data_IF_427772705902
#
_entry.id   IF_427772705902
#
_cell.length_a   1.000
_cell.length_b   1.000
_cell.length_c   1.000
_cell.angle_alpha   90.00
_cell.angle_beta   90.00
_cell.angle_gamma   90.00
#
_symmetry.space_group_name_H-M   'P 1'
#
loop_
_entity.id
_entity.type
_entity.pdbx_description
1 polymer ?
#
# COMPACT_ATOMS: atom_id res chain seq x y z
N UNK A 1 -18.68 8.19 6.94
CA UNK A 1 -18.13 7.99 5.85
C UNK A 1 -16.89 7.23 5.80
N UNK A 2 -16.90 6.08 5.33
CA UNK A 2 -15.87 5.10 5.11
C UNK A 2 -15.42 5.12 4.11
N UNK A 3 -14.23 4.44 3.80
CA UNK A 3 -13.25 3.91 2.57
C UNK A 3 -13.01 2.51 2.56
N UNK A 4 -12.71 2.14 1.77
CA UNK A 4 -12.02 1.01 1.06
C UNK A 4 -10.87 1.20 0.61
N UNK A 5 -9.60 0.36 0.67
CA UNK A 5 -8.19 0.92 0.22
C UNK A 5 -8.02 -0.49 0.30
N UNK A 6 -6.67 -1.04 -0.81
CA UNK A 6 -5.88 -1.58 -0.70
C UNK A 6 -4.43 -0.72 0.28
N UNK A 7 -3.75 -1.94 0.77
CA UNK A 7 -2.42 -1.19 1.81
C UNK A 7 -1.15 -2.40 1.58
N UNK A 8 -0.20 -1.41 1.24
CA UNK A 8 1.00 -2.22 1.29
C UNK A 8 2.16 -1.89 2.67
N UNK A 9 2.29 -2.69 3.49
CA UNK A 9 3.25 -2.23 4.64
C UNK A 9 4.77 -3.10 4.04
N UNK A 10 5.75 -1.82 4.40
CA UNK A 10 7.40 -2.83 4.56
C UNK A 10 7.36 -2.00 6.07
N UNK A 11 7.80 -3.26 6.65
CA UNK A 11 8.14 -2.76 8.02
C UNK A 11 10.00 -2.47 8.26
N UNK A 12 10.57 -2.05 9.04
CA UNK A 12 11.81 -1.97 8.85
C UNK A 12 11.82 -2.39 10.80
N UNK A 13 13.81 -2.58 11.37
CA UNK A 13 13.71 -2.95 12.26
C UNK A 13 13.22 -1.79 13.65
N UNK A 14 12.89 -0.60 13.34
CA UNK A 14 12.48 0.18 14.57
C UNK A 14 10.86 0.05 14.46
N UNK A 15 10.22 -0.70 13.49
CA UNK A 15 8.69 -0.85 13.76
C UNK A 15 7.99 -1.17 14.79
N UNK A 16 7.34 -0.65 15.63
CA UNK A 16 6.39 -1.15 17.08
C UNK A 16 6.62 -2.71 16.59
N UNK A 17 6.55 -3.43 15.72
CA UNK A 17 6.53 -5.33 16.05
C UNK A 17 7.14 -5.11 14.42
N UNK A 18 8.80 -5.43 14.66
CA UNK A 18 9.01 -5.27 13.19
C UNK A 18 9.19 -7.12 12.97
N UNK A 19 8.15 -7.66 12.69
CA UNK A 19 7.85 -9.12 12.58
C UNK A 19 7.30 -9.06 11.13
N UNK A 20 7.68 -9.99 9.84
CA UNK A 20 6.53 -10.03 8.54
C UNK A 20 5.89 -10.95 8.94
N UNK A 21 3.98 -10.25 8.98
CA UNK A 21 3.14 -11.42 8.79
C UNK A 21 2.93 -12.29 7.42
N UNK A 22 4.00 -11.97 6.62
CA UNK A 22 4.24 -12.97 5.38
C UNK A 22 4.91 -13.87 5.39
N UNK A 23 6.41 -13.74 6.22
CA UNK A 23 7.41 -14.41 5.92
C UNK A 23 7.49 -15.11 7.53
N UNK A 24 6.46 -14.73 8.28
CA UNK A 24 6.71 -15.13 10.02
C UNK A 24 8.11 -14.64 10.61
N UNK A 25 9.24 -14.09 9.82
CA UNK A 25 10.47 -13.70 10.58
C UNK A 25 10.58 -11.82 10.80
N UNK A 26 11.67 -12.11 11.61
CA UNK A 26 11.90 -10.69 12.08
C UNK A 26 12.54 -10.35 10.99
N UNK A 27 12.28 -8.80 11.08
CA UNK A 27 12.54 -7.73 10.44
C UNK A 27 13.71 -7.07 10.44
N UNK A 28 14.83 -7.30 9.91
CA UNK A 28 16.53 -6.75 10.22
C UNK A 28 16.29 -5.38 9.24
N UNK A 29 16.13 -5.37 8.67
CA UNK A 29 16.18 -4.04 7.61
C UNK A 29 16.04 -2.72 8.27
N UNK A 30 17.26 -1.59 7.66
CA UNK A 30 17.10 -0.29 8.41
C UNK A 30 15.26 0.56 7.71
N UNK A 31 15.47 0.99 8.38
CA UNK A 31 14.23 2.17 7.35
C UNK A 31 14.74 3.01 6.41
N UNK A 32 15.69 3.27 6.10
CA UNK A 32 16.15 3.69 4.64
C UNK A 32 16.12 2.54 3.64
N UNK A 33 16.51 1.32 3.52
CA UNK A 33 16.30 0.03 2.93
C UNK A 33 14.66 -0.19 2.94
N UNK A 34 14.01 0.22 3.66
CA UNK A 34 12.64 -0.32 3.75
C UNK A 34 11.70 1.00 3.03
N UNK A 35 12.43 1.58 3.00
CA UNK A 35 11.59 3.20 2.43
C UNK A 35 12.38 2.91 0.38
N UNK A 36 13.36 2.71 0.23
CA UNK A 36 14.33 2.48 -0.84
C UNK A 36 13.10 1.64 -1.67
N UNK A 37 13.36 0.17 -0.42
CA UNK A 37 12.01 -0.88 -1.14
C UNK A 37 10.81 -0.71 -1.46
N UNK A 38 9.60 0.52 -0.43
CA UNK A 38 8.63 1.00 -0.73
C UNK A 38 8.71 2.23 -2.34
N UNK A 39 9.94 3.02 -2.28
CA UNK A 39 9.72 3.82 -3.41
C UNK A 39 9.79 3.40 -4.95
N UNK A 40 10.82 2.16 -4.73
CA UNK A 40 10.85 1.06 -6.03
C UNK A 40 9.48 0.48 -6.01
N UNK A 41 8.78 0.05 -5.16
CA UNK A 41 7.43 -0.57 -5.77
C UNK A 41 6.47 0.60 -5.79
N UNK A 42 6.39 1.61 -5.38
CA UNK A 42 5.26 3.04 -5.82
C UNK A 42 5.92 3.29 -7.13
N UNK A 43 7.16 3.23 -7.45
CA UNK A 43 7.38 3.69 -9.06
C UNK A 43 7.00 2.45 -9.83
N UNK A 44 6.95 1.39 -9.86
CA UNK A 44 6.70 0.22 -10.87
C UNK A 44 4.75 0.92 -10.52
N UNK A 45 3.90 0.87 -9.68
CA UNK A 45 3.02 1.41 -9.75
C UNK A 45 2.80 2.79 -10.75
N UNK A 46 3.36 3.53 -10.15
CA UNK A 46 3.50 5.05 -11.24
C UNK A 46 3.48 4.69 -12.54
N UNK A 47 5.06 3.94 -13.12
CA UNK A 47 5.08 3.82 -14.31
C UNK A 47 4.36 3.07 -15.19
N UNK A 48 3.25 1.78 -14.47
CA UNK A 48 2.16 1.13 -15.19
C UNK A 48 1.04 1.83 -15.41
N UNK A 49 0.86 2.81 -14.35
CA UNK A 49 -0.47 3.90 -14.39
C UNK A 49 0.01 4.80 -15.84
N UNK A 50 1.42 5.35 -16.16
CA UNK A 50 1.61 6.27 -17.10
C UNK A 50 1.31 5.40 -18.47
N UNK A 51 2.09 3.93 -18.90
CA UNK A 51 2.08 3.01 -19.54
C UNK A 51 0.56 3.06 -20.17
N UNK A 52 -0.48 2.78 -19.23
CA UNK A 52 -1.71 2.40 -19.44
C UNK A 52 -2.58 3.49 -19.54
N UNK A 53 -2.02 5.16 -19.37
CA UNK A 53 -2.65 6.17 -19.90
C UNK A 53 -2.02 6.59 -21.40
N UNK A 54 -0.83 6.20 -21.65
CA UNK A 54 -0.05 6.28 -22.74
C UNK A 54 -0.88 5.49 -23.84
N UNK A 55 -1.19 4.04 -23.54
CA UNK A 55 -2.08 3.44 -24.50
C UNK A 55 -3.03 3.76 -24.50
N UNK A 56 -3.97 5.06 -23.72
CA UNK A 56 -5.38 5.22 -23.96
C UNK A 56 -6.85 4.14 -23.24
N UNK A 57 -5.80 3.39 -22.72
CA UNK A 57 -6.92 2.33 -22.46
C UNK A 57 -7.98 2.98 -21.65
N UNK A 58 -9.45 2.32 -21.52
CA UNK A 58 -10.49 3.15 -20.98
C UNK A 58 -10.26 2.98 -19.04
N UNK A 59 -10.72 3.84 -18.83
CA UNK A 59 -10.67 4.42 -17.75
C UNK A 59 -11.12 3.12 -16.60
N UNK A 60 -11.95 2.45 -16.61
CA UNK A 60 -12.09 0.53 -16.13
C UNK A 60 -11.03 0.34 -16.03
N UNK A 61 -10.81 -0.20 -17.18
CA UNK A 61 -9.46 -1.54 -17.11
C UNK A 61 -8.00 -0.90 -16.73
N UNK A 62 -7.77 0.61 -16.82
CA UNK A 62 -6.54 1.17 -16.28
C UNK A 62 -6.53 0.82 -14.63
N UNK A 63 -7.84 1.16 -14.04
CA UNK A 63 -8.31 1.22 -12.74
C UNK A 63 -7.78 -0.42 -12.43
N UNK A 64 -8.41 -1.50 -12.79
CA UNK A 64 -8.29 -2.98 -12.40
C UNK A 64 -6.71 -3.67 -13.03
N UNK A 65 -6.32 -3.19 -13.88
CA UNK A 65 -4.56 -3.25 -14.07
C UNK A 65 -3.97 -2.51 -12.53
N UNK A 66 -4.09 -1.71 -12.52
CA UNK A 66 -3.31 -0.60 -11.30
C UNK A 66 -3.95 -1.50 -10.14
N UNK A 67 -5.28 -1.99 -9.95
CA UNK A 67 -5.90 -2.70 -8.30
C UNK A 67 -4.70 -4.12 -8.61
N UNK A 68 -4.62 -4.52 -9.99
CA UNK A 68 -4.03 -6.16 -9.90
C UNK A 68 -2.53 -6.14 -9.62
N UNK A 69 -1.66 -4.81 -10.60
CA UNK A 69 -0.69 -4.81 -9.87
C UNK A 69 -0.10 -4.51 -8.33
N UNK A 70 -1.04 -3.72 -7.74
CA UNK A 70 -1.03 -3.15 -6.67
C UNK A 70 -1.45 -4.54 -5.59
N UNK A 71 -2.19 -5.27 -6.02
CA UNK A 71 -2.61 -6.64 -4.91
C UNK A 71 -1.41 -7.83 -5.24
N UNK A 72 -0.64 -7.92 -6.04
CA UNK A 72 0.70 -8.66 -6.48
C UNK A 72 1.79 -8.20 -5.87
N UNK A 73 1.97 -7.03 -5.89
CA UNK A 73 3.11 -6.24 -4.75
C UNK A 73 2.83 -6.51 -3.40
N UNK A 74 1.72 -6.39 -3.11
CA UNK A 74 1.09 -6.42 -1.62
C UNK A 74 1.29 -8.19 -0.79
N UNK A 75 0.98 -8.78 -1.82
CA UNK A 75 1.77 -10.21 -1.59
C UNK A 75 2.76 -10.62 -1.64
N UNK A 76 3.51 -9.81 -2.38
CA UNK A 76 4.70 -10.37 -2.77
C UNK A 76 5.83 -9.78 -1.47
N UNK A 77 5.31 -8.92 -1.01
CA UNK A 77 6.43 -7.67 -0.26
C UNK A 77 5.44 -7.09 1.10
N UNK A 78 4.48 -7.05 1.20
CA UNK A 78 3.69 -6.46 2.37
C UNK A 78 4.12 -7.41 3.56
N UNK A 79 4.38 -6.40 4.06
CA UNK A 79 4.74 -7.55 6.08
C UNK A 79 3.08 -7.11 6.76
N UNK A 80 2.28 -6.84 6.26
CA UNK A 80 0.65 -6.97 7.34
C UNK A 80 0.15 -8.07 6.70
N UNK A 81 -0.64 -8.25 7.88
CA UNK A 81 -1.19 -9.46 7.24
C UNK A 81 -2.49 -9.66 6.21
N UNK A 82 -2.58 -8.39 5.68
CA UNK A 82 -3.89 -8.04 4.54
C UNK A 82 -3.37 -8.40 3.25
N UNK A 83 -1.84 -9.08 3.30
CA UNK A 83 -1.03 -9.37 2.19
C UNK A 83 -1.93 -10.52 1.62
N UNK A 84 -2.31 -11.65 2.23
CA UNK A 84 -3.07 -12.38 1.74
C UNK A 84 -4.45 -12.35 0.79
N UNK A 85 -5.06 -10.73 0.99
CA UNK A 85 -6.08 -10.71 -0.06
C UNK A 85 -5.47 -9.65 -0.75
N UNK A 86 -4.18 -9.31 -1.25
CA UNK A 86 -3.26 -8.51 -1.97
C UNK A 86 -3.77 -7.20 -1.49
N UNK A 87 -3.51 -6.80 0.09
CA UNK A 87 -3.70 -5.45 0.63
C UNK A 87 -4.85 -4.89 0.92
N UNK A 88 -6.26 -6.23 0.63
CA UNK A 88 -6.98 -5.36 0.48
C UNK A 88 -7.33 -5.09 2.35
N UNK A 89 -8.08 -3.94 2.73
CA UNK A 89 -8.42 -3.91 4.14
C UNK A 89 -9.72 -4.31 4.30
N UNK A 90 -10.76 -3.92 3.12
CA UNK A 90 -12.18 -3.79 3.46
C UNK A 90 -12.54 -2.28 4.02
N UNK A 91 -13.65 -1.84 3.92
CA UNK A 91 -14.18 -0.92 4.17
C UNK A 91 -13.74 -0.55 5.81
N UNK A 92 -13.50 0.62 6.34
CA UNK A 92 -13.36 1.52 7.31
C UNK A 92 -13.65 2.66 7.26
N UNK A 93 -14.13 3.24 8.67
CA UNK A 93 -14.83 4.43 9.10
C UNK A 93 -13.27 4.94 10.08
N UNK A 94 -13.93 6.17 10.42
CA UNK A 94 -12.58 7.09 11.00
C UNK A 94 -12.36 6.54 13.29
N UNK A 95 -11.52 6.13 13.06
CA UNK A 95 -10.60 5.73 14.17
C UNK A 95 -10.41 4.29 14.23
N UNK A 96 -10.84 3.89 13.29
CA UNK A 96 -10.59 2.56 13.19
C UNK A 96 -8.91 1.48 12.19
N UNK A 97 -7.86 2.87 12.38
CA UNK A 97 -6.89 2.76 11.73
C UNK A 97 -6.10 3.91 12.28
N UNK A 98 -4.55 3.58 12.28
CA UNK A 98 -3.24 4.02 13.21
C UNK A 98 -3.92 5.68 12.40
N UNK A 99 -3.75 6.74 13.17
CA UNK A 99 -4.17 7.82 12.62
C UNK A 99 -3.12 8.41 11.76
N UNK A 100 -2.41 8.34 11.50
CA UNK A 100 -1.24 8.85 10.09
C UNK A 100 -1.86 7.69 8.80
N UNK A 101 -1.89 6.47 8.82
CA UNK A 101 -2.77 6.31 8.00
C UNK A 101 -4.04 6.65 7.82
N UNK A 102 -5.23 6.70 8.78
CA UNK A 102 -6.54 6.91 8.10
C UNK A 102 -6.25 8.11 7.62
N UNK A 103 -5.44 9.74 8.21
CA UNK A 103 -5.32 11.05 8.13
C UNK A 103 -4.76 10.97 6.14
N UNK A 104 -4.48 9.80 5.86
CA UNK A 104 -3.74 9.59 4.21
C UNK A 104 -5.01 8.96 3.69
N UNK A 105 -5.42 7.97 3.76
CA UNK A 105 -6.47 7.42 3.47
C UNK A 105 -7.91 7.93 2.79
N UNK A 106 -8.73 8.75 4.50
CA UNK A 106 -9.76 9.59 3.76
C UNK A 106 -9.19 10.86 3.49
N UNK A 107 -7.98 11.15 2.57
CA UNK A 107 -7.74 12.48 1.90
C UNK A 107 -7.32 12.16 0.33
N UNK A 108 -7.35 11.18 0.32
CA UNK A 108 -6.97 10.34 -1.27
C UNK A 108 -8.54 10.43 -1.68
N UNK A 109 -8.68 10.94 -2.90
CA UNK A 109 -9.81 10.54 -4.09
C UNK A 109 -9.62 8.98 -4.56
N UNK A 110 -10.65 8.41 -4.50
CA UNK A 110 -11.12 7.11 -5.50
C UNK A 110 -9.95 6.93 -6.68
N UNK A 111 -9.41 5.61 -6.67
CA UNK A 111 -8.07 5.66 -7.53
C UNK A 111 -6.59 6.14 -7.52
N UNK A 112 -6.94 7.19 -6.66
CA UNK A 112 -5.39 7.75 -6.00
C UNK A 112 -4.25 6.81 -5.42
N UNK A 113 -3.54 6.65 -5.34
CA UNK A 113 -2.56 5.93 -4.78
C UNK A 113 -1.34 7.19 -4.04
N UNK A 114 -1.31 6.88 -2.53
CA UNK A 114 -0.59 7.43 -1.54
C UNK A 114 0.97 7.93 -1.91
N UNK A 115 1.41 8.82 -1.59
CA UNK A 115 2.95 9.08 -1.41
C UNK A 115 3.46 7.74 0.41
N UNK A 116 4.45 7.89 0.31
CA UNK A 116 4.93 7.24 1.21
C UNK A 116 4.34 7.85 2.89
N UNK A 117 3.33 6.93 3.47
CA UNK A 117 2.79 7.27 4.97
C UNK A 117 3.96 6.59 5.74
N UNK A 118 4.22 7.32 6.97
CA UNK A 118 4.55 6.65 8.20
C UNK A 118 3.72 6.49 9.41
N UNK A 119 4.24 5.17 9.78
CA UNK A 119 3.33 5.78 11.34
C UNK A 119 4.42 4.15 11.79
N UNK A 120 3.85 3.79 13.61
CA UNK A 120 4.51 3.13 14.57
C UNK A 120 4.74 1.83 13.92
N UNK A 121 3.56 1.57 12.82
CA UNK A 121 3.68 -0.17 12.05
C UNK A 121 4.67 -0.06 11.11
N UNK A 122 5.65 0.67 10.47
CA UNK A 122 6.36 0.62 9.88
C UNK A 122 5.93 2.15 8.34
N UNK A 123 6.56 2.17 7.23
CA UNK A 123 5.81 2.35 5.88
C UNK A 123 5.24 1.84 5.07
N UNK A 124 4.10 3.09 4.67
CA UNK A 124 2.94 2.36 4.24
C UNK A 124 2.51 2.83 2.47
N UNK A 125 2.30 2.11 1.25
CA UNK A 125 2.00 2.72 0.46
C UNK A 125 -0.15 2.57 0.76
N UNK A 126 -0.68 3.43 -0.14
CA UNK A 126 -2.13 3.39 0.45
C UNK A 126 -2.89 3.62 -1.01
N UNK A 127 -3.38 3.10 -1.93
CA UNK A 127 -4.61 2.78 -2.88
C UNK A 127 -6.26 2.68 -2.43
N UNK A 128 -6.72 4.58 -2.34
CA UNK A 128 -8.09 3.92 -2.47
C UNK A 128 -9.13 3.45 -3.37
N UNK A 129 -10.02 2.42 -2.95
CA UNK A 129 -10.52 2.01 -3.84
C UNK A 129 -12.15 2.40 -4.20
N UNK A 130 -12.49 2.86 -2.74
CA UNK A 130 -13.99 3.67 -2.68
C UNK A 130 -13.59 4.52 -1.57
#
# INVERSE_FOLDING_TARGET
MSVRCRHLLVKHSGSRNPVSRRTQQAVTRSKSEALLLLQELQQQLQQQQQELEQQQLPLEQRQQQQQQLFAALAQQHSDCSSFRQGGDLGFFSKGQMQQQFEFAAFNLLPQQLSDVVESDSGLHLILRIA
#
